data_IF_925015027646
#
_entry.id   IF_925015027646
#
_cell.length_a   1.000
_cell.length_b   1.000
_cell.length_c   1.000
_cell.angle_alpha   90.00
_cell.angle_beta   90.00
_cell.angle_gamma   90.00
#
_symmetry.space_group_name_H-M   'P 1'
#
loop_
_entity.id
_entity.type
_entity.pdbx_description
1 polymer ?
#
# COMPACT_ATOMS: atom_id res chain seq x y z
N UNK A 1 -18.55 34.01 -3.61
CA UNK A 1 -17.90 32.51 -3.34
C UNK A 1 -16.14 32.49 -3.26
N UNK A 2 -16.00 33.14 -2.55
CA UNK A 2 -14.25 33.69 -2.25
C UNK A 2 -13.50 33.15 -0.84
N UNK A 3 -13.94 32.22 0.03
CA UNK A 3 -13.67 32.34 1.68
C UNK A 3 -13.31 31.30 2.22
N UNK A 4 -12.78 30.34 1.40
CA UNK A 4 -12.85 29.06 2.05
C UNK A 4 -11.96 28.12 1.58
N UNK A 5 -10.12 28.56 1.61
CA UNK A 5 -8.66 28.10 1.27
C UNK A 5 -7.85 28.84 2.30
N UNK A 6 -7.86 29.33 3.28
CA UNK A 6 -6.82 30.24 3.92
C UNK A 6 -6.80 29.57 5.77
N UNK A 7 -6.95 28.48 5.83
CA UNK A 7 -6.85 28.43 7.13
C UNK A 7 -5.49 27.04 6.88
N UNK A 8 -4.70 27.00 7.33
CA UNK A 8 -3.51 26.41 7.83
C UNK A 8 -2.18 26.55 7.54
N UNK A 9 -2.00 27.86 7.40
CA UNK A 9 -0.17 28.50 7.44
C UNK A 9 0.08 29.30 8.66
N UNK A 10 0.36 29.08 9.55
CA UNK A 10 0.26 29.65 11.36
C UNK A 10 -1.28 30.24 11.75
N UNK A 11 -1.24 29.94 12.78
CA UNK A 11 -2.09 30.74 13.62
C UNK A 11 -1.52 31.37 14.92
N UNK A 12 -1.24 32.39 15.01
CA UNK A 12 -0.28 33.33 15.54
C UNK A 12 0.38 34.49 14.96
N UNK A 13 0.52 35.28 15.61
CA UNK A 13 1.59 36.61 15.22
C UNK A 13 3.08 36.48 15.09
N UNK A 14 3.46 36.18 13.91
CA UNK A 14 4.78 35.70 13.12
C UNK A 14 5.59 37.51 13.23
N UNK A 15 6.77 37.41 14.01
CA UNK A 15 7.23 38.64 13.84
C UNK A 15 7.90 39.11 12.59
N UNK A 16 7.35 40.34 12.81
CA UNK A 16 7.75 41.22 11.05
C UNK A 16 9.39 40.86 11.09
N UNK A 17 9.78 40.85 9.73
CA UNK A 17 11.16 40.70 9.39
C UNK A 17 12.14 39.08 9.33
N UNK A 18 11.16 38.62 9.77
CA UNK A 18 12.11 37.00 9.80
C UNK A 18 11.24 36.20 8.33
N UNK A 19 12.19 36.14 7.64
CA UNK A 19 12.59 35.12 6.31
C UNK A 19 11.63 33.76 6.49
N UNK A 20 10.63 33.29 6.06
CA UNK A 20 9.77 32.02 5.78
C UNK A 20 10.25 31.74 5.05
N UNK A 21 11.18 29.92 4.82
CA UNK A 21 11.18 29.83 3.49
C UNK A 21 9.97 28.19 3.27
N UNK A 22 9.35 28.70 2.35
CA UNK A 22 8.43 27.67 1.63
C UNK A 22 8.68 26.48 1.12
N UNK A 23 8.91 25.70 1.24
CA UNK A 23 9.32 23.94 0.43
C UNK A 23 8.02 23.83 0.41
N UNK A 24 7.62 23.99 -0.91
CA UNK A 24 6.87 23.47 -1.95
C UNK A 24 7.22 22.10 -2.72
N UNK A 25 6.87 21.01 -1.77
CA UNK A 25 7.22 19.45 -2.67
C UNK A 25 6.05 19.03 -3.77
N UNK A 26 6.34 19.34 -4.99
CA UNK A 26 5.25 18.74 -5.67
C UNK A 26 6.34 17.31 -5.68
N UNK A 27 4.89 16.49 -5.98
CA UNK A 27 4.81 15.08 -6.02
C UNK A 27 4.76 14.71 -7.56
N UNK A 28 5.99 14.24 -7.90
CA UNK A 28 6.66 13.63 -8.92
C UNK A 28 5.71 13.35 -10.18
N UNK A 29 4.94 13.12 -10.09
CA UNK A 29 3.39 12.29 -11.04
C UNK A 29 2.51 13.52 -11.56
N UNK A 30 2.58 14.95 -11.78
CA UNK A 30 2.07 16.03 -12.67
C UNK A 30 2.24 17.19 -12.62
N UNK A 31 3.82 17.60 -13.44
CA UNK A 31 4.52 18.44 -13.73
C UNK A 31 3.81 17.82 -15.31
N UNK A 32 3.48 18.11 -16.04
CA UNK A 32 3.58 18.40 -17.24
C UNK A 32 4.23 19.97 -17.75
N UNK A 33 5.50 19.45 -18.39
CA UNK A 33 5.98 20.59 -18.89
C UNK A 33 5.16 21.98 -19.57
N UNK A 34 4.92 23.21 -19.36
CA UNK A 34 4.40 23.94 -19.84
C UNK A 34 4.39 24.34 -21.33
N UNK A 35 4.05 23.21 -22.31
CA UNK A 35 4.34 23.39 -23.32
C UNK A 35 3.46 24.59 -23.89
N UNK A 36 4.52 25.88 -24.32
CA UNK A 36 4.38 27.26 -25.14
C UNK A 36 3.91 26.32 -26.57
N UNK A 37 2.71 25.92 -27.25
CA UNK A 37 2.50 25.90 -28.54
C UNK A 37 1.12 26.69 -29.11
N UNK A 38 1.65 27.24 -29.55
CA UNK A 38 0.26 28.36 -30.65
C UNK A 38 -0.62 27.52 -31.41
N UNK A 39 -0.33 25.87 -31.26
CA UNK A 39 -1.72 25.35 -31.63
C UNK A 39 -2.15 24.61 -30.84
N UNK A 40 -2.88 24.80 -30.10
CA UNK A 40 -4.10 23.55 -29.15
C UNK A 40 -5.12 23.73 -29.71
N UNK A 41 -5.27 23.08 -31.23
CA UNK A 41 -6.38 22.68 -31.93
C UNK A 41 -7.30 21.57 -31.13
N UNK A 42 -8.37 21.91 -30.17
CA UNK A 42 -9.35 20.95 -30.11
C UNK A 42 -10.55 21.51 -30.63
N UNK A 43 -11.60 20.62 -30.84
CA UNK A 43 -12.41 20.70 -32.18
C UNK A 43 -13.49 21.75 -32.31
N UNK A 44 -13.10 22.80 -33.78
CA UNK A 44 -14.41 23.19 -33.59
C UNK A 44 -14.96 22.57 -34.86
N UNK A 45 -16.10 21.55 -34.73
CA UNK A 45 -17.47 21.52 -35.46
C UNK A 45 -18.30 22.32 -35.54
N UNK A 46 -18.15 22.88 -36.46
CA UNK A 46 -19.48 24.26 -37.10
C UNK A 46 -20.28 23.69 -37.66
N UNK A 47 -21.63 22.88 -37.67
CA UNK A 47 -22.36 23.04 -38.27
C UNK A 47 -23.64 21.94 -37.65
N UNK A 48 -25.02 22.59 -37.75
CA UNK A 48 -25.87 22.69 -37.15
C UNK A 48 -25.79 23.15 -35.41
N UNK A 49 -26.50 23.99 -35.16
CA UNK A 49 -27.69 24.63 -34.07
C UNK A 49 -28.04 26.13 -34.54
N UNK A 50 -29.59 25.59 -35.00
CA UNK A 50 -29.87 27.18 -35.53
C UNK A 50 -30.00 28.00 -34.00
N UNK A 51 -30.21 29.30 -34.17
CA UNK A 51 -30.74 30.62 -33.64
C UNK A 51 -31.05 30.23 -32.23
N UNK A 52 -30.36 31.03 -31.67
CA UNK A 52 -31.23 32.11 -30.33
C UNK A 52 -30.26 33.33 -30.46
N UNK A 53 -30.87 34.67 -30.54
CA UNK A 53 -30.02 35.93 -30.47
C UNK A 53 -29.87 36.19 -28.84
N UNK A 54 -28.95 37.08 -28.69
CA UNK A 54 -28.94 37.68 -27.39
C UNK A 54 -27.21 38.48 -27.04
N UNK A 55 -27.30 39.72 -27.28
CA UNK A 55 -25.90 39.68 -27.04
C UNK A 55 -25.39 40.66 -25.82
N UNK A 56 -24.30 40.89 -25.76
CA UNK A 56 -22.98 41.63 -25.01
C UNK A 56 -22.41 41.12 -23.51
N UNK A 57 -21.39 41.36 -23.14
CA UNK A 57 -19.96 42.31 -23.79
C UNK A 57 -18.81 41.93 -23.13
N UNK A 58 -17.79 42.00 -24.17
CA UNK A 58 -16.28 42.28 -24.14
C UNK A 58 -16.22 43.23 -23.36
N UNK A 59 -15.35 42.84 -22.51
CA UNK A 59 -14.36 44.01 -21.29
C UNK A 59 -12.82 43.23 -21.66
N UNK A 60 -12.30 43.85 -22.48
CA UNK A 60 -10.78 43.41 -22.76
C UNK A 60 -10.38 44.11 -21.23
N UNK A 61 -9.02 43.23 -21.22
CA UNK A 61 -8.56 44.10 -19.85
C UNK A 61 -6.61 43.26 -19.98
N UNK A 62 -5.71 43.59 -21.29
CA UNK A 62 -4.57 43.35 -21.41
C UNK A 62 -3.85 44.78 -20.49
N UNK A 63 -2.23 44.32 -20.23
CA UNK A 63 -1.40 45.06 -19.76
C UNK A 63 -1.48 44.70 -18.19
N UNK A 64 -0.45 44.86 -17.35
CA UNK A 64 0.97 44.33 -17.60
C UNK A 64 1.67 43.60 -16.93
N UNK A 65 2.31 42.44 -16.62
CA UNK A 65 3.84 42.84 -15.96
C UNK A 65 4.74 42.10 -16.51
N UNK A 66 5.71 42.52 -16.97
CA UNK A 66 6.92 41.80 -17.84
C UNK A 66 7.51 41.19 -16.44
N UNK A 67 8.17 40.24 -16.44
CA UNK A 67 9.34 39.65 -16.20
C UNK A 67 10.42 38.97 -16.54
N UNK A 68 11.15 39.19 -17.76
CA UNK A 68 11.56 37.85 -17.87
C UNK A 68 12.72 36.98 -17.61
N UNK A 69 12.54 36.04 -17.95
CA UNK A 69 13.54 35.15 -17.09
C UNK A 69 14.49 34.25 -18.52
N UNK A 70 16.01 34.02 -18.16
CA UNK A 70 16.19 34.18 -19.36
C UNK A 70 16.61 32.65 -19.90
N UNK A 71 16.01 32.29 -21.03
CA UNK A 71 16.25 30.95 -21.98
C UNK A 71 17.61 30.65 -21.58
N UNK A 72 17.73 29.37 -21.18
CA UNK A 72 19.00 28.40 -20.80
C UNK A 72 18.77 27.48 -21.33
N UNK A 73 18.88 27.12 -23.02
CA UNK A 73 19.25 26.25 -23.61
C UNK A 73 20.93 25.68 -23.81
N UNK A 74 21.24 24.18 -23.39
CA UNK A 74 22.15 23.53 -23.73
C UNK A 74 22.84 23.32 -22.47
N UNK A 75 22.80 21.89 -21.97
CA UNK A 75 24.14 21.00 -22.01
C UNK A 75 24.02 19.91 -21.28
N UNK A 76 23.80 18.71 -22.22
CA UNK A 76 24.06 17.52 -22.35
C UNK A 76 25.55 17.13 -21.96
N UNK A 77 26.21 17.20 -20.79
CA UNK A 77 27.67 17.54 -20.51
C UNK A 77 28.22 17.09 -19.00
N UNK A 78 27.48 16.04 -18.08
CA UNK A 78 27.87 16.13 -17.16
C UNK A 78 27.61 14.63 -16.60
N UNK A 79 28.10 13.47 -16.93
CA UNK A 79 28.66 12.32 -16.21
C UNK A 79 29.53 11.94 -16.45
N UNK A 80 30.79 12.61 -16.31
CA UNK A 80 32.08 11.98 -15.89
C UNK A 80 32.86 12.69 -14.58
N UNK A 81 32.96 12.09 -13.32
CA UNK A 81 33.70 12.43 -11.99
C UNK A 81 33.20 12.55 -10.84
N UNK A 82 33.82 11.90 -9.93
CA UNK A 82 33.48 11.29 -8.65
C UNK A 82 33.67 10.04 -8.55
N UNK A 83 34.39 9.54 -8.83
CA UNK A 83 35.22 8.33 -8.34
C UNK A 83 36.77 8.75 -7.98
N UNK A 84 37.58 9.43 -7.22
CA UNK A 84 38.52 9.70 -7.37
C UNK A 84 38.66 10.26 -6.16
N UNK A 85 38.84 9.33 -4.90
CA UNK A 85 39.30 9.92 -3.54
C UNK A 85 39.47 8.65 -2.73
N UNK A 86 41.05 7.82 -2.43
CA UNK A 86 41.06 7.39 -1.40
C UNK A 86 42.63 6.73 -1.92
N UNK A 87 43.49 8.31 -1.80
CA UNK A 87 44.62 7.89 -1.81
C UNK A 87 45.37 6.62 -0.81
N UNK A 88 45.89 5.78 -1.32
CA UNK A 88 46.64 5.23 -0.36
C UNK A 88 48.23 5.70 -1.02
N UNK A 89 48.91 6.28 -0.36
CA UNK A 89 50.23 5.47 0.13
C UNK A 89 51.29 4.55 -0.42
N UNK A 90 51.93 4.59 -1.48
CA UNK A 90 52.86 3.86 -1.40
C UNK A 90 54.15 4.14 -2.89
N UNK A 91 55.15 4.50 -2.14
CA UNK A 91 56.73 4.65 -2.64
C UNK A 91 56.74 5.54 -3.60
N UNK A 92 57.65 6.89 -4.05
CA UNK A 92 58.31 7.12 -4.45
C UNK A 92 59.32 6.70 -3.59
N UNK A 93 60.07 5.84 -3.80
CA UNK A 93 61.67 5.80 -3.66
C UNK A 93 63.01 5.33 -4.96
N UNK A 94 62.84 6.66 -5.41
CA UNK A 94 63.82 6.88 -6.31
C UNK A 94 65.26 6.46 -6.14
N UNK A 95 65.97 5.89 -6.30
CA UNK A 95 67.46 5.36 -7.07
C UNK A 95 68.25 5.30 -5.36
N UNK A 96 68.33 4.09 -5.31
CA UNK A 96 69.52 3.94 -4.73
C UNK A 96 70.34 2.90 -5.66
N UNK A 97 71.20 3.38 -6.53
CA UNK A 97 71.92 2.25 -7.64
C UNK A 97 72.90 1.52 -6.27
N UNK A 98 72.83 0.22 -6.21
CA UNK A 98 73.53 -0.87 -6.21
C UNK A 98 73.48 -1.89 -7.30
N UNK A 99 74.17 -1.51 -8.54
CA UNK A 99 75.11 -2.68 -9.45
C UNK A 99 75.60 -3.95 -8.70
N UNK A 100 74.75 -4.82 -7.75
CA UNK A 100 75.17 -6.22 -7.41
C UNK A 100 74.86 -7.04 -8.59
N UNK A 101 76.49 -7.28 -9.10
CA UNK A 101 76.91 -8.33 -10.01
C UNK A 101 76.26 -9.65 -9.52
N UNK A 102 75.07 -10.41 -10.05
CA UNK A 102 74.82 -12.02 -9.43
C UNK A 102 75.12 -12.26 -10.64
N UNK A 103 75.81 -13.05 -10.79
CA UNK A 103 76.12 -14.23 -11.94
C UNK A 103 75.02 -15.08 -12.64
N UNK A 104 75.34 -15.07 -14.20
CA UNK A 104 73.71 -16.04 -14.68
C UNK A 104 74.16 -17.36 -14.09
N UNK A 105 73.50 -18.12 -13.75
CA UNK A 105 72.71 -19.44 -13.77
C UNK A 105 71.62 -19.52 -14.21
N UNK A 106 71.89 -19.33 -16.08
CA UNK A 106 70.46 -19.94 -16.58
C UNK A 106 69.93 -21.11 -16.29
N UNK A 107 69.21 -21.22 -15.29
CA UNK A 107 68.44 -22.25 -15.02
C UNK A 107 67.51 -22.23 -15.82
N UNK A 108 67.41 -23.52 -16.95
CA UNK A 108 65.85 -23.95 -17.51
C UNK A 108 64.72 -23.73 -16.39
N UNK A 109 64.08 -22.79 -16.50
CA UNK A 109 62.62 -22.81 -15.74
C UNK A 109 61.65 -23.69 -16.97
N UNK A 110 61.91 -24.65 -16.88
CA UNK A 110 60.96 -25.49 -17.57
C UNK A 110 59.32 -25.22 -17.52
N UNK A 111 58.86 -24.66 -18.06
CA UNK A 111 57.93 -23.89 -18.34
C UNK A 111 56.45 -24.70 -17.37
N UNK A 112 56.53 -24.26 -16.46
CA UNK A 112 55.30 -24.91 -15.45
C UNK A 112 53.64 -23.89 -15.64
N UNK A 113 53.76 -22.97 -16.54
CA UNK A 113 52.98 -21.96 -16.43
C UNK A 113 51.56 -22.71 -17.16
N UNK A 114 51.78 -23.38 -18.01
CA UNK A 114 50.13 -24.06 -18.69
C UNK A 114 49.50 -24.84 -17.44
N UNK A 115 49.80 -25.48 -16.54
CA UNK A 115 48.94 -26.20 -15.74
C UNK A 115 48.36 -25.37 -14.46
N UNK A 116 49.10 -23.95 -14.55
CA UNK A 116 48.31 -22.83 -13.66
C UNK A 116 47.15 -22.11 -13.98
N UNK A 117 46.90 -21.74 -15.61
CA UNK A 117 46.57 -21.47 -16.00
C UNK A 117 45.16 -22.08 -16.40
N UNK A 118 45.10 -23.44 -16.71
CA UNK A 118 44.12 -24.36 -16.34
C UNK A 118 43.10 -24.68 -15.69
N UNK A 119 44.13 -24.21 -14.55
CA UNK A 119 43.63 -23.91 -13.11
C UNK A 119 42.30 -22.86 -12.95
N UNK A 120 42.96 -21.85 -13.03
CA UNK A 120 42.46 -20.53 -13.13
C UNK A 120 40.77 -20.67 -13.82
N UNK A 121 40.76 -21.00 -15.02
CA UNK A 121 39.54 -20.89 -16.00
C UNK A 121 38.84 -21.69 -15.23
N UNK A 122 38.99 -23.16 -14.14
CA UNK A 122 38.04 -23.95 -13.85
C UNK A 122 37.16 -22.84 -13.11
N UNK A 123 37.65 -22.29 -12.22
CA UNK A 123 37.69 -21.72 -11.18
C UNK A 123 36.35 -20.18 -11.67
N UNK A 124 36.82 -19.50 -12.66
CA UNK A 124 36.55 -18.57 -12.94
C UNK A 124 35.11 -18.99 -13.69
N UNK A 125 35.05 -20.11 -13.95
CA UNK A 125 34.07 -20.60 -14.63
C UNK A 125 32.89 -21.47 -13.81
N UNK A 126 33.32 -22.02 -13.17
CA UNK A 126 32.34 -22.40 -11.51
C UNK A 126 32.09 -21.22 -10.88
N UNK A 127 32.64 -20.18 -10.77
CA UNK A 127 32.03 -18.72 -10.21
C UNK A 127 31.09 -18.17 -10.50
N UNK A 128 31.24 -18.38 -12.61
CA UNK A 128 30.00 -17.57 -12.90
C UNK A 128 28.89 -18.12 -13.34
N UNK A 129 28.93 -19.64 -13.10
CA UNK A 129 27.75 -20.51 -13.12
C UNK A 129 27.05 -20.64 -12.10
N UNK A 130 27.72 -20.17 -10.92
CA UNK A 130 27.19 -20.33 -9.31
C UNK A 130 26.40 -18.67 -9.38
N UNK A 131 26.72 -17.56 -10.04
CA UNK A 131 26.37 -16.16 -10.21
C UNK A 131 25.49 -16.27 -11.00
N UNK A 132 25.32 -17.22 -12.00
CA UNK A 132 24.19 -17.16 -12.98
C UNK A 132 22.80 -17.72 -12.23
N UNK A 133 23.52 -18.85 -11.37
CA UNK A 133 22.06 -19.62 -10.75
C UNK A 133 21.38 -18.52 -9.85
N UNK A 134 22.43 -17.98 -9.16
CA UNK A 134 21.66 -16.83 -7.85
C UNK A 134 21.44 -16.05 -8.26
N UNK A 135 21.55 -15.28 -9.70
CA UNK A 135 20.91 -14.31 -10.66
C UNK A 135 19.08 -14.58 -11.12
N UNK A 136 19.25 -16.05 -11.52
CA UNK A 136 18.20 -16.76 -12.12
C UNK A 136 17.41 -17.18 -11.03
N UNK A 137 17.63 -17.42 -9.44
CA UNK A 137 16.92 -17.54 -8.15
C UNK A 137 16.46 -16.10 -8.07
N UNK A 138 17.18 -15.09 -7.63
CA UNK A 138 16.54 -13.83 -7.55
C UNK A 138 15.46 -13.26 -8.43
N UNK A 139 15.64 -13.59 -9.80
CA UNK A 139 14.70 -13.05 -10.50
C UNK A 139 13.25 -14.05 -10.43
N UNK A 140 13.27 -15.15 -10.50
CA UNK A 140 12.19 -15.70 -10.21
C UNK A 140 11.20 -15.75 -8.75
N UNK A 141 12.43 -15.21 -8.07
CA UNK A 141 11.80 -14.16 -6.50
C UNK A 141 11.15 -13.24 -7.20
N UNK A 142 11.38 -12.94 -7.76
CA UNK A 142 10.81 -11.27 -8.32
C UNK A 142 9.67 -11.14 -8.74
N UNK A 143 9.98 -12.35 -9.97
CA UNK A 143 8.72 -13.02 -10.48
C UNK A 143 7.70 -13.16 -10.16
N UNK A 144 7.94 -14.33 -9.08
CA UNK A 144 6.86 -15.24 -7.65
C UNK A 144 5.99 -13.66 -7.03
N UNK A 145 6.68 -12.65 -6.46
CA UNK A 145 5.99 -11.74 -5.99
C UNK A 145 5.14 -10.52 -7.08
N UNK A 146 5.73 -10.90 -8.11
CA UNK A 146 5.05 -9.90 -8.90
C UNK A 146 3.57 -10.40 -9.21
N UNK A 147 3.81 -12.00 -9.52
CA UNK A 147 2.78 -12.15 -9.76
C UNK A 147 2.01 -12.66 -8.47
N UNK A 148 2.52 -12.75 -7.48
CA UNK A 148 1.42 -12.69 -6.10
C UNK A 148 0.69 -11.41 -5.81
N UNK A 149 1.08 -10.07 -6.01
CA UNK A 149 0.97 -9.02 -5.91
C UNK A 149 -0.39 -8.38 -7.42
N UNK A 150 0.21 -8.99 -8.04
CA UNK A 150 -1.38 -8.74 -9.57
C UNK A 150 -2.46 -10.16 -9.47
N UNK A 151 -2.01 -10.87 -8.74
CA UNK A 151 -3.17 -11.83 -8.40
C UNK A 151 -4.09 -11.19 -7.23
N UNK A 152 -3.30 -10.73 -5.72
CA UNK A 152 -3.92 -9.85 -4.93
C UNK A 152 -5.03 -9.20 -5.27
N UNK A 153 -4.49 -8.34 -6.32
CA UNK A 153 -5.17 -7.55 -7.10
C UNK A 153 -5.83 -7.96 -7.55
N UNK A 154 -5.93 -8.13 -8.49
CA UNK A 154 -7.25 -8.73 -9.61
C UNK A 154 -8.19 -9.97 -8.29
N UNK A 155 -8.03 -10.46 -7.73
CA UNK A 155 -8.86 -10.78 -6.48
C UNK A 155 -9.71 -10.05 -5.61
N UNK A 156 -8.52 -8.70 -5.21
CA UNK A 156 -9.33 -7.56 -4.44
C UNK A 156 -10.39 -6.95 -5.30
N UNK A 157 -10.29 -6.48 -6.58
CA UNK A 157 -11.19 -5.83 -7.67
C UNK A 157 -12.36 -6.81 -7.68
N UNK A 158 -12.38 -8.03 -7.66
CA UNK A 158 -13.75 -9.24 -7.95
C UNK A 158 -13.73 -9.17 -6.71
N UNK A 159 -13.91 -9.14 -5.46
CA UNK A 159 -14.27 -9.33 -4.61
C UNK A 159 -14.72 -7.66 -4.20
N UNK A 160 -14.32 -6.63 -4.07
CA UNK A 160 -15.10 -5.21 -4.49
C UNK A 160 -16.30 -5.10 -5.17
N UNK A 161 -16.36 -6.07 -6.17
CA UNK A 161 -17.02 -5.86 -7.46
C UNK A 161 -18.26 -6.88 -7.02
N UNK A 162 -18.36 -7.94 -6.74
CA UNK A 162 -19.32 -8.62 -5.84
C UNK A 162 -19.89 -8.12 -4.77
N UNK A 163 -19.16 -7.40 -3.70
CA UNK A 163 -19.62 -6.63 -2.48
C UNK A 163 -20.52 -5.49 -3.32
N UNK A 164 -20.31 -4.86 -4.23
CA UNK A 164 -20.69 -3.42 -4.98
C UNK A 164 -22.36 -4.43 -5.65
N UNK A 165 -22.38 -5.18 -6.29
CA UNK A 165 -23.12 -6.01 -6.79
C UNK A 165 -24.28 -6.82 -5.72
N UNK A 166 -23.73 -7.26 -4.72
CA UNK A 166 -24.61 -7.74 -3.41
C UNK A 166 -25.24 -6.58 -3.08
N UNK A 167 -24.84 -5.36 -2.42
CA UNK A 167 -25.13 -4.14 -2.04
C UNK A 167 -26.24 -3.30 -3.14
N UNK A 168 -26.22 -2.97 -4.77
CA UNK A 168 -27.62 -2.70 -5.56
C UNK A 168 -28.32 -3.62 -4.99
N UNK A 169 -28.33 -5.51 -5.20
CA UNK A 169 -29.33 -6.37 -5.18
C UNK A 169 -29.85 -6.14 -3.99
N UNK A 170 -29.24 -6.15 -2.69
CA UNK A 170 -29.96 -5.58 -1.34
C UNK A 170 -30.68 -4.39 -1.52
N UNK A 171 -30.62 -3.39 -2.12
CA UNK A 171 -31.19 -2.07 -2.12
C UNK A 171 -32.18 -1.88 -3.02
N UNK A 172 -32.14 -2.86 -4.20
CA UNK A 172 -33.39 -3.27 -5.11
C UNK A 172 -34.38 -3.75 -4.30
N UNK A 173 -34.15 -4.73 -3.22
CA UNK A 173 -35.03 -5.50 -2.00
C UNK A 173 -35.98 -4.69 -1.72
N UNK A 174 -34.64 -3.79 -0.98
CA UNK A 174 -35.28 -2.96 0.22
C UNK A 174 -36.17 -2.13 -0.21
N UNK A 175 -36.21 -1.38 -1.59
CA UNK A 175 -36.98 -0.35 -2.61
C UNK A 175 -38.23 -1.13 -2.72
N UNK A 176 -38.23 -2.34 -3.34
CA UNK A 176 -39.31 -2.92 -3.64
C UNK A 176 -40.21 -3.35 -2.48
N UNK A 177 -39.60 -3.61 -1.60
CA UNK A 177 -40.64 -4.08 -0.06
C UNK A 177 -41.23 -2.41 0.01
N UNK A 178 -40.36 -1.79 0.34
CA UNK A 178 -41.09 -0.12 0.61
C UNK A 178 -41.87 0.03 -0.07
N UNK A 179 -41.86 0.18 -1.84
CA UNK A 179 -42.73 0.81 -2.41
C UNK A 179 -44.02 -0.42 -2.20
N UNK A 180 -44.04 -1.58 -2.29
CA UNK A 180 -45.03 -2.56 -1.80
C UNK A 180 -46.11 -2.13 -0.34
N UNK A 181 -45.19 -2.10 0.96
CA UNK A 181 -45.47 -1.53 1.95
C UNK A 181 -46.19 0.22 1.60
N UNK A 182 -45.55 1.28 0.96
CA UNK A 182 -46.55 2.33 0.85
C UNK A 182 -47.77 2.29 -0.41
N UNK A 183 -47.55 1.26 -1.00
CA UNK A 183 -48.61 1.20 -2.09
C UNK A 183 -50.00 0.48 -1.38
N UNK A 184 -49.46 -0.39 -0.55
CA UNK A 184 -50.48 -1.13 0.48
C UNK A 184 -51.23 -0.13 1.27
N UNK A 185 -50.65 0.95 1.54
CA UNK A 185 -50.81 1.88 2.55
C UNK A 185 -52.09 3.06 1.62
N UNK A 186 -51.62 3.64 0.57
CA UNK A 186 -52.31 4.31 -0.81
C UNK A 186 -53.76 3.59 -0.57
N UNK A 187 -53.20 2.30 -1.36
CA UNK A 187 -54.77 1.62 -1.35
C UNK A 187 -55.66 1.78 0.01
N UNK A 188 -55.13 0.88 1.26
CA UNK A 188 -55.95 1.36 2.29
C UNK A 188 -57.04 2.44 2.29
N UNK A 189 -55.64 3.91 2.56
CA UNK A 189 -56.27 5.50 2.32
C UNK A 189 -57.54 5.87 1.95
N UNK A 190 -56.94 5.35 -0.12
CA UNK A 190 -57.75 5.61 -1.00
C UNK A 190 -59.67 4.46 -0.77
N UNK A 191 -59.36 3.00 -0.04
CA UNK A 191 -60.56 2.49 0.25
C UNK A 191 -61.31 3.31 1.68
N UNK A 192 -60.76 3.71 2.64
CA UNK A 192 -61.21 4.53 3.45
C UNK A 192 -62.18 5.86 3.45
N UNK A 193 -61.66 6.57 1.89
CA UNK A 193 -61.93 7.89 1.19
C UNK A 193 -63.33 7.28 0.65
N UNK A 194 -62.86 6.36 -0.13
CA UNK A 194 -64.21 5.78 -0.88
C UNK A 194 -65.86 5.25 0.02
N UNK A 195 -65.63 4.64 1.14
CA UNK A 195 -66.03 4.16 1.93
C UNK A 195 -66.91 5.52 2.78
N UNK A 196 -65.95 6.81 3.02
CA UNK A 196 -66.89 8.09 3.71
C UNK A 196 -67.43 8.51 2.79
N UNK A 197 -67.24 8.53 1.57
CA UNK A 197 -68.11 9.26 0.35
C UNK A 197 -68.63 8.55 0.25
N UNK A 198 -69.19 7.00 0.12
CA UNK A 198 -70.66 6.12 -0.05
C UNK A 198 -71.39 6.50 1.08
N UNK A 199 -70.92 6.56 2.57
CA UNK A 199 -71.63 6.99 3.54
C UNK A 199 -72.06 7.83 3.24
N UNK A 200 -72.04 9.30 3.12
CA UNK A 200 -71.85 10.78 3.04
C UNK A 200 -73.56 10.72 1.89
N UNK A 201 -73.28 9.88 0.44
CA UNK A 201 -74.36 9.60 -0.46
C UNK A 201 -75.84 9.09 -0.23
N UNK A 202 -75.21 8.10 1.08
CA UNK A 202 -76.83 7.15 1.18
C UNK A 202 -77.08 7.73 2.35
N UNK A 203 -76.40 8.37 2.96
CA UNK A 203 -77.12 8.99 4.44
C UNK A 203 -77.55 10.62 4.47
N UNK A 204 -77.35 11.30 3.02
CA UNK A 204 -78.43 12.42 3.19
C UNK A 204 -79.50 12.10 2.54
N UNK A 205 -80.49 11.28 1.87
CA UNK A 205 -81.50 10.76 1.38
C UNK A 205 -82.67 10.32 2.38
N UNK A 206 -82.66 10.25 3.30
CA UNK A 206 -83.75 9.65 3.75
C UNK A 206 -84.23 10.42 5.44
N UNK A 207 -84.92 11.43 5.16
CA UNK A 207 -85.33 12.37 6.38
C UNK A 207 -86.42 13.93 6.36
N UNK A 208 -86.89 13.82 4.86
CA UNK A 208 -88.37 14.17 4.56
C UNK A 208 -89.71 13.76 5.16
N UNK A 209 -89.38 14.06 6.95
CA UNK A 209 -90.49 13.48 7.55
C UNK A 209 -90.77 13.89 8.95
N UNK A 210 -90.87 15.18 8.90
CA UNK A 210 -91.37 15.71 10.28
C UNK A 210 -91.00 15.44 11.63
N UNK A 211 -89.99 16.36 12.49
CA UNK A 211 -90.08 16.29 13.77
C UNK A 211 -89.02 17.38 14.32
N UNK A 212 -89.12 18.55 14.38
CA UNK A 212 -88.59 19.46 15.88
C UNK A 212 -87.57 18.38 16.55
N UNK A 213 -86.61 18.24 16.85
CA UNK A 213 -85.64 17.94 17.81
C UNK A 213 -84.17 17.90 17.41
N UNK A 214 -83.33 18.88 17.81
CA UNK A 214 -82.23 18.77 17.97
C UNK A 214 -81.37 19.27 17.25
N UNK A 215 -80.66 20.07 17.66
CA UNK A 215 -78.63 20.57 16.90
C UNK A 215 -78.30 19.27 17.20
N UNK A 216 -78.18 18.42 17.23
CA UNK A 216 -77.28 17.05 17.92
C UNK A 216 -76.47 16.31 16.86
N UNK A 217 -75.98 16.57 15.82
CA UNK A 217 -75.44 15.98 14.29
C UNK A 217 -73.77 16.40 14.37
N UNK A 218 -73.18 17.40 14.79
CA UNK A 218 -72.26 18.08 14.60
C UNK A 218 -70.96 17.14 15.50
N UNK A 219 -71.08 16.29 16.20
CA UNK A 219 -70.04 15.31 17.21
C UNK A 219 -69.50 14.37 15.92
N UNK A 220 -70.67 13.59 15.58
CA UNK A 220 -70.31 12.75 14.87
C UNK A 220 -69.42 12.04 13.82
N UNK A 221 -69.02 13.78 13.46
CA UNK A 221 -67.69 13.96 12.23
C UNK A 221 -66.72 14.26 12.56
N UNK A 222 -66.60 14.64 13.94
CA UNK A 222 -65.51 15.25 14.72
C UNK A 222 -64.55 13.82 15.05
N UNK A 223 -65.38 12.89 15.16
CA UNK A 223 -64.79 11.17 15.68
C UNK A 223 -64.42 10.43 15.07
N UNK A 224 -64.99 10.51 13.41
CA UNK A 224 -64.43 10.20 12.84
C UNK A 224 -62.91 10.70 11.78
N UNK A 225 -62.76 11.91 12.22
CA UNK A 225 -61.48 12.16 11.86
C UNK A 225 -60.68 12.18 12.98
N UNK A 226 -61.11 11.70 14.13
CA UNK A 226 -59.59 11.82 15.28
C UNK A 226 -58.93 10.24 15.17
N UNK A 227 -60.31 9.50 14.93
CA UNK A 227 -59.72 7.93 14.95
C UNK A 227 -59.13 7.86 13.72
N UNK A 228 -58.89 9.04 12.64
CA UNK A 228 -58.16 8.70 11.84
C UNK A 228 -56.89 9.11 11.54
N UNK A 229 -56.35 9.85 12.53
CA UNK A 229 -55.61 10.11 13.08
C UNK A 229 -54.96 9.54 13.84
N UNK A 230 -55.28 9.23 15.36
CA UNK A 230 -54.61 7.52 15.53
C UNK A 230 -54.38 6.54 15.17
N UNK A 231 -55.34 6.16 13.86
CA UNK A 231 -54.42 5.23 13.52
C UNK A 231 -53.63 5.32 12.48
N UNK A 232 -52.85 7.13 11.93
CA UNK A 232 -51.71 7.34 11.25
C UNK A 232 -50.53 7.29 12.12
N UNK A 233 -50.99 8.00 13.55
CA UNK A 233 -50.30 7.85 14.67
C UNK A 233 -49.47 6.20 14.95
N UNK A 234 -50.44 5.33 14.92
CA UNK A 234 -50.62 3.87 15.22
C UNK A 234 -49.03 3.37 14.31
N UNK A 235 -50.04 3.38 13.00
CA UNK A 235 -49.09 3.14 11.62
C UNK A 235 -47.22 3.92 11.93
N UNK A 236 -47.22 5.07 12.19
CA UNK A 236 -45.79 5.44 12.56
C UNK A 236 -45.34 5.08 13.45
N UNK A 237 -45.53 5.23 14.60
CA UNK A 237 -44.98 4.30 15.90
C UNK A 237 -44.74 3.10 15.17
N UNK A 238 -45.29 2.40 14.69
CA UNK A 238 -44.63 0.38 14.43
C UNK A 238 -43.60 0.61 13.33
N UNK A 239 -43.28 1.65 12.50
CA UNK A 239 -42.44 2.01 11.48
C UNK A 239 -41.11 2.49 12.12
N UNK A 240 -41.55 3.38 12.73
CA UNK A 240 -40.16 3.43 14.12
C UNK A 240 -39.77 2.41 14.60
N UNK A 241 -39.97 2.05 15.27
CA UNK A 241 -40.29 0.44 16.02
C UNK A 241 -39.37 -0.67 14.82
N UNK A 242 -39.96 -0.93 14.14
CA UNK A 242 -39.60 -1.62 13.11
C UNK A 242 -37.97 -1.13 12.65
N UNK A 243 -37.63 0.13 12.31
CA UNK A 243 -36.20 0.87 11.71
C UNK A 243 -35.04 0.38 12.73
N UNK A 244 -35.65 0.38 14.16
CA UNK A 244 -35.04 0.61 15.22
C UNK A 244 -34.30 -0.86 15.88
N UNK A 245 -35.39 -2.02 15.04
CA UNK A 245 -34.71 -3.33 15.50
C UNK A 245 -33.87 -3.69 14.48
N UNK A 246 -34.56 -3.12 13.12
CA UNK A 246 -33.33 -3.52 12.09
C UNK A 246 -32.35 -2.86 12.41
N UNK A 247 -32.28 -1.70 13.01
CA UNK A 247 -31.07 -0.53 13.61
C UNK A 247 -29.93 -1.47 14.20
N UNK A 248 -30.72 -2.48 15.41
CA UNK A 248 -30.07 -2.71 16.57
C UNK A 248 -29.53 -4.45 16.00
N UNK A 249 -29.97 -4.88 15.06
CA UNK A 249 -29.94 -6.28 14.61
C UNK A 249 -28.56 -5.97 13.88
N UNK A 250 -28.50 -4.83 12.66
CA UNK A 250 -27.30 -4.08 12.17
C UNK A 250 -26.18 -4.07 12.79
N UNK A 251 -26.27 -3.44 14.07
CA UNK A 251 -25.38 -3.29 15.08
C UNK A 251 -24.30 -4.26 15.72
N UNK A 252 -25.56 -5.55 15.92
CA UNK A 252 -24.96 -6.72 16.71
C UNK A 252 -24.56 -7.66 15.27
N UNK A 253 -24.72 -7.61 14.05
CA UNK A 253 -24.11 -8.18 13.01
C UNK A 253 -22.51 -7.86 13.40
N UNK A 254 -22.61 -6.26 12.75
CA UNK A 254 -21.31 -5.40 12.86
C UNK A 254 -20.29 -6.18 13.93
N UNK A 255 -21.16 -6.37 15.09
CA UNK A 255 -20.56 -6.12 16.67
C UNK A 255 -19.56 -7.84 16.87
N UNK A 256 -20.14 -8.74 15.82
CA UNK A 256 -19.84 -10.12 15.58
C UNK A 256 -18.69 -10.15 14.54
N UNK A 257 -19.01 -9.19 13.47
CA UNK A 257 -17.99 -9.62 12.43
C UNK A 257 -16.39 -8.63 13.46
N UNK A 258 -16.62 -7.72 13.50
CA UNK A 258 -15.87 -6.91 14.52
C UNK A 258 -14.58 -8.29 15.24
N UNK A 259 -16.04 -8.92 16.58
CA UNK A 259 -15.19 -9.84 17.33
C UNK A 259 -14.18 -11.01 16.11
N UNK A 260 -15.21 -11.38 15.10
CA UNK A 260 -14.33 -12.60 13.95
C UNK A 260 -13.56 -11.67 14.02
N UNK A 261 -13.09 -10.49 13.27
CA UNK A 261 -11.60 -10.17 12.60
C UNK A 261 -11.05 -9.97 14.11
N UNK A 262 -11.19 -9.56 14.78
CA UNK A 262 -10.22 -9.63 16.07
C UNK A 262 -9.75 -11.12 16.37
N UNK A 263 -10.15 -11.76 16.27
CA UNK A 263 -9.81 -13.20 16.78
C UNK A 263 -8.72 -13.51 15.43
N UNK A 264 -9.40 -13.19 14.36
CA UNK A 264 -8.25 -13.61 13.22
C UNK A 264 -7.04 -12.64 13.35
N UNK A 265 -7.18 -12.25 13.70
CA UNK A 265 -5.76 -10.64 13.96
C UNK A 265 -5.00 -11.26 14.74
N UNK A 266 -5.61 -12.13 16.09
CA UNK A 266 -4.88 -12.31 17.51
C UNK A 266 -4.09 -13.52 16.86
N UNK A 267 -5.20 -14.80 16.39
CA UNK A 267 -4.28 -15.69 15.52
C UNK A 267 -3.30 -15.70 14.66
N UNK A 268 -3.52 -14.85 14.09
CA UNK A 268 -2.32 -14.38 13.01
C UNK A 268 -1.13 -13.80 13.45
N UNK A 269 -1.63 -12.65 14.30
CA UNK A 269 -0.04 -12.45 15.67
C UNK A 269 0.26 -13.35 16.37
N UNK A 270 -0.39 -14.47 16.71
CA UNK A 270 0.26 -15.56 17.58
C UNK A 270 1.06 -16.44 16.50
N UNK A 271 0.72 -16.88 15.64
CA UNK A 271 1.42 -17.55 14.36
C UNK A 271 3.03 -16.81 14.06
N UNK A 272 3.07 -15.23 14.16
CA UNK A 272 4.04 -14.71 13.83
C UNK A 272 5.11 -14.99 14.60
N UNK A 273 4.65 -14.40 15.94
CA UNK A 273 5.62 -14.99 17.15
C UNK A 273 5.90 -16.21 17.43
N UNK A 274 4.67 -16.91 17.45
CA UNK A 274 5.59 -18.49 17.15
C UNK A 274 6.69 -18.90 15.94
N UNK A 275 7.09 -18.32 15.01
CA UNK A 275 7.34 -18.33 13.51
C UNK A 275 8.75 -17.37 13.95
N UNK A 276 8.89 -16.43 14.71
CA UNK A 276 10.04 -15.48 15.04
C UNK A 276 10.22 -16.32 15.81
N UNK A 277 9.97 -16.76 16.80
CA UNK A 277 10.58 -17.61 17.96
C UNK A 277 11.44 -19.02 17.76
N UNK A 278 10.75 -19.83 17.18
CA UNK A 278 11.25 -21.22 16.44
C UNK A 278 12.62 -20.78 15.41
N UNK A 279 12.52 -19.17 14.78
CA UNK A 279 13.56 -18.81 14.08
C UNK A 279 14.96 -18.65 14.97
N UNK A 280 14.61 -17.77 15.97
CA UNK A 280 15.49 -17.63 17.32
C UNK A 280 16.18 -18.70 17.93
N UNK A 281 15.33 -19.86 18.09
CA UNK A 281 15.89 -21.22 18.80
C UNK A 281 16.15 -22.16 17.73
N UNK A 282 16.33 -22.15 16.23
CA UNK A 282 16.56 -22.44 15.48
C UNK A 282 18.70 -21.22 15.19
N UNK A 283 18.73 -20.64 15.14
CA UNK A 283 19.67 -19.81 15.13
C UNK A 283 20.49 -20.12 16.68
N UNK A 284 20.17 -20.00 17.85
CA UNK A 284 20.64 -20.43 18.67
C UNK A 284 21.38 -21.76 18.93
N UNK A 285 20.43 -23.01 18.51
CA UNK A 285 20.76 -24.49 18.09
C UNK A 285 22.03 -23.95 17.03
N UNK A 286 21.68 -23.57 15.88
CA UNK A 286 23.40 -23.28 15.19
C UNK A 286 24.53 -23.10 15.67
N UNK A 287 24.13 -21.73 16.26
CA UNK A 287 25.95 -21.39 17.59
C UNK A 287 26.00 -21.70 18.22
N UNK A 288 25.27 -22.58 19.08
CA UNK A 288 25.80 -23.65 20.06
C UNK A 288 26.61 -25.09 19.25
N UNK A 289 26.17 -25.66 17.88
CA UNK A 289 26.68 -26.48 17.07
C UNK A 289 27.82 -25.84 16.73
N UNK A 290 28.39 -24.74 16.23
CA UNK A 290 29.74 -23.98 15.84
C UNK A 290 30.52 -23.86 16.86
N UNK A 291 29.88 -23.53 18.17
CA UNK A 291 30.44 -23.40 19.12
C UNK A 291 31.67 -25.12 19.68
N UNK A 292 30.73 -26.05 19.37
CA UNK A 292 30.84 -27.55 19.83
C UNK A 292 31.79 -27.92 18.73
N UNK A 293 31.83 -27.71 17.52
CA UNK A 293 32.64 -27.69 16.47
C UNK A 293 34.02 -27.04 16.03
N UNK A 294 34.45 -26.06 16.65
CA UNK A 294 35.02 -25.32 17.15
C UNK A 294 36.01 -25.57 18.13
N UNK A 295 35.52 -25.96 19.19
CA UNK A 295 36.23 -27.08 20.76
C UNK A 295 36.77 -27.90 19.73
N UNK A 296 35.86 -28.65 19.30
CA UNK A 296 36.55 -30.24 18.91
C UNK A 296 37.51 -30.12 18.12
N UNK A 297 37.99 -28.92 16.80
CA UNK A 297 38.60 -28.68 16.10
C UNK A 297 40.17 -28.13 16.90
N UNK A 298 39.86 -27.26 18.02
CA UNK A 298 40.86 -26.72 18.62
C UNK A 298 41.50 -28.19 19.40
N UNK A 299 40.51 -28.99 19.84
CA UNK A 299 41.24 -30.24 20.73
C UNK A 299 41.79 -30.99 19.92
N UNK A 300 41.47 -31.36 18.38
CA UNK A 300 42.34 -31.93 17.49
C UNK A 300 43.89 -31.15 16.71
N UNK A 301 43.69 -29.78 17.08
CA UNK A 301 44.85 -29.32 16.14
C UNK A 301 46.01 -29.36 17.70
N UNK A 302 45.61 -28.79 19.28
CA UNK A 302 46.37 -29.35 20.45
C UNK A 302 46.92 -30.63 19.98
N UNK A 303 46.20 -31.79 19.72
CA UNK A 303 46.55 -33.06 19.74
C UNK A 303 47.46 -33.54 18.61
N UNK A 304 47.43 -32.52 17.07
CA UNK A 304 48.25 -33.14 16.65
C UNK A 304 49.95 -32.04 16.81
N UNK A 305 49.85 -31.23 17.56
CA UNK A 305 50.83 -30.13 18.26
C UNK A 305 51.49 -31.05 19.04
N UNK A 306 51.17 -31.52 20.39
CA UNK A 306 51.99 -32.58 20.76
C UNK A 306 52.21 -33.66 20.32
N UNK A 307 51.54 -34.61 19.12
CA UNK A 307 52.40 -35.75 17.94
C UNK A 307 53.18 -35.34 17.71
N UNK A 308 53.39 -34.26 17.23
CA UNK A 308 54.50 -33.29 16.37
C UNK A 308 55.84 -33.02 17.14
N UNK A 309 55.86 -32.36 18.55
CA UNK A 309 56.64 -32.21 19.81
C UNK A 309 57.31 -33.34 20.24
N UNK A 310 56.28 -34.46 20.62
CA UNK A 310 56.86 -35.99 21.10
C UNK A 310 58.08 -36.66 19.40
N UNK A 311 57.58 -36.41 18.50
CA UNK A 311 58.33 -36.36 17.28
C UNK A 311 59.45 -35.95 17.29
N UNK A 312 59.47 -34.84 17.51
CA UNK A 312 60.68 -33.93 17.81
C UNK A 312 61.81 -34.12 18.86
N UNK A 313 61.32 -34.24 19.79
CA UNK A 313 62.15 -34.84 21.05
C UNK A 313 62.92 -36.76 20.85
N UNK A 314 61.88 -37.35 19.76
CA UNK A 314 62.50 -38.34 19.65
C UNK A 314 63.42 -38.30 18.66
N UNK A 315 63.48 -37.91 17.25
CA UNK A 315 64.54 -37.24 17.13
C UNK A 315 65.97 -36.74 17.72
N UNK A 316 65.79 -35.80 18.49
CA UNK A 316 66.56 -35.23 19.43
C UNK A 316 67.25 -36.09 19.84
N UNK A 317 66.52 -37.14 20.68
CA UNK A 317 67.08 -37.88 21.66
C UNK A 317 68.07 -39.49 20.67
N UNK A 318 67.48 -39.76 19.76
CA UNK A 318 68.35 -40.55 19.08
C UNK A 318 69.59 -40.46 17.94
N UNK A 319 69.30 -38.67 17.75
CA UNK A 319 70.70 -37.99 17.69
C UNK A 319 71.53 -37.92 18.92
N UNK A 320 70.87 -37.41 19.69
CA UNK A 320 72.16 -37.54 21.44
C UNK A 320 72.82 -38.88 21.46
N UNK A 321 71.59 -39.88 21.39
CA UNK A 321 72.58 -41.18 21.12
C UNK A 321 73.65 -41.67 20.35
N UNK A 322 73.45 -41.33 18.52
CA UNK A 322 74.35 -41.86 17.58
C UNK A 322 75.42 -41.17 18.24
N UNK A 323 75.19 -39.74 18.64
CA UNK A 323 76.93 -39.15 19.01
C UNK A 323 77.29 -39.62 20.14
N UNK A 324 76.43 -39.96 21.02
CA UNK A 324 77.62 -40.82 22.24
C UNK A 324 78.15 -42.19 21.44
N UNK A 325 77.78 -43.14 20.57
CA UNK A 325 78.16 -44.05 19.95
C UNK A 325 79.33 -43.86 19.00
N UNK A 326 79.55 -42.71 19.28
CA UNK A 326 80.78 -41.97 18.15
C UNK A 326 82.01 -42.01 18.69
N UNK A 327 82.06 -41.28 19.99
CA UNK A 327 82.99 -40.84 20.70
C UNK A 327 82.80 -42.40 22.19
#
# INVERSE_FOLDING_TARGET
>A
MSSLFASGCAEGDVCHGLSIPIYMVFPRLFTCPTLETTNFWGPTDPQSWGHHRGPSSVLSLRHALGCGFPHMDSLQGLKRCLLVETGSLMCLLEDTGLSSVCGGHRTQMVSLGGLRKKRSNRWRKKRSKRWRKKRRKKRRKRWRKKRRKRWRKKRSKRWRKKRKKRRKRWRKKRRKRWRKKRSKRWRKKRRKKRRKRWRKRRGGGGGRRGGRRGERGGEEVEEEEEEEVEEEEEEEEEEEEEEEVEEEEEKEVEKRWRKKRRKRWRKKRRKKRRKRWRKKRRKKRRKKRRKKRRKRWRKKRRKKRRKKRRKKRRKRWRKKRRKKEVV
#
